data_IF_786311787368
#
_entry.id   IF_786311787368
#
_cell.length_a   1.000
_cell.length_b   1.000
_cell.length_c   1.000
_cell.angle_alpha   90.00
_cell.angle_beta   90.00
_cell.angle_gamma   90.00
#
_symmetry.space_group_name_H-M   'P 1'
#
loop_
_entity.id
_entity.type
_entity.pdbx_description
1 polymer ?
#
# COMPACT_ATOMS: atom_id res chain seq x y z
N UNK A 1 25.52 -19.43 3.31
CA UNK A 1 24.69 -19.35 3.01
C UNK A 1 24.01 -17.66 2.32
N UNK A 2 25.01 -17.10 1.23
CA UNK A 2 24.72 -15.98 0.71
C UNK A 2 23.23 -15.51 1.12
N UNK A 3 23.38 -14.74 2.34
CA UNK A 3 22.05 -14.08 2.55
C UNK A 3 21.41 -13.17 0.83
N UNK A 4 20.44 -13.49 0.32
CA UNK A 4 19.94 -13.02 -1.05
C UNK A 4 18.96 -11.86 -0.47
N UNK A 5 19.08 -11.12 0.43
CA UNK A 5 18.24 -9.78 1.04
C UNK A 5 18.77 -8.76 0.44
N UNK A 6 19.32 -8.24 -1.00
CA UNK A 6 20.24 -6.98 -1.37
C UNK A 6 19.86 -7.19 -2.68
N UNK A 7 18.80 -6.88 -3.37
CA UNK A 7 18.23 -6.81 -4.95
C UNK A 7 17.14 -5.64 -4.96
N UNK A 8 16.38 -5.26 -3.99
CA UNK A 8 15.25 -4.51 -4.55
C UNK A 8 15.67 -3.27 -3.10
N UNK A 9 16.34 -1.53 -3.63
CA UNK A 9 16.51 -0.54 -2.75
C UNK A 9 15.46 0.18 -2.41
N UNK A 10 14.49 -0.75 -1.34
CA UNK A 10 13.46 -0.23 -1.00
C UNK A 10 13.83 -0.37 0.74
N UNK A 11 13.73 0.16 1.81
CA UNK A 11 14.25 -0.10 2.95
C UNK A 11 12.64 -1.26 3.42
N UNK A 12 13.57 -1.89 4.05
CA UNK A 12 13.00 -3.24 4.68
C UNK A 12 11.43 -3.30 5.31
N UNK A 13 11.02 -1.59 5.45
CA UNK A 13 10.11 -1.02 6.71
C UNK A 13 9.17 -0.61 5.15
N UNK A 14 9.60 -0.36 4.02
CA UNK A 14 8.49 -0.01 3.01
C UNK A 14 8.24 -1.44 2.26
N UNK A 15 8.50 -2.64 2.48
CA UNK A 15 7.84 -3.60 2.06
C UNK A 15 6.97 -4.46 2.35
N UNK A 16 5.53 -4.40 1.78
CA UNK A 16 4.79 -5.48 2.54
C UNK A 16 4.45 -7.21 1.68
N UNK A 17 4.47 -7.85 2.41
CA UNK A 17 4.09 -9.13 1.24
C UNK A 17 2.91 -9.28 1.66
N UNK A 18 2.00 -9.24 0.33
CA UNK A 18 0.46 -9.28 0.41
C UNK A 18 0.33 -10.99 -0.01
N UNK A 19 -0.66 -11.12 0.89
CA UNK A 19 -1.09 -12.75 1.13
C UNK A 19 -2.21 -12.67 0.01
N UNK A 20 -2.52 -13.38 -0.80
CA UNK A 20 -3.88 -13.51 -1.33
C UNK A 20 -4.65 -14.78 -1.37
N UNK A 21 -5.94 -14.87 -0.73
CA UNK A 21 -6.82 -16.17 -0.78
C UNK A 21 -6.35 -17.49 -1.83
N UNK A 22 -5.48 -17.16 -2.83
CA UNK A 22 -5.11 -18.28 -4.13
C UNK A 22 -3.85 -18.91 -4.05
N UNK A 23 -3.53 -18.77 -2.34
CA UNK A 23 -1.84 -18.90 -1.89
C UNK A 23 -0.69 -18.48 -2.97
N UNK A 24 -1.21 -16.85 -3.37
CA UNK A 24 0.10 -16.53 -4.05
C UNK A 24 0.04 -15.38 -2.50
N UNK A 25 1.77 -15.22 -2.92
CA UNK A 25 2.58 -13.60 -2.53
C UNK A 25 3.19 -12.93 -3.00
N UNK A 26 2.72 -11.98 -3.42
CA UNK A 26 3.64 -10.41 -4.02
C UNK A 26 4.34 -9.93 -3.16
N UNK A 27 5.60 -9.32 -3.67
CA UNK A 27 6.13 -7.78 -2.58
C UNK A 27 5.48 -6.80 -3.60
N UNK A 28 4.58 -6.28 -2.53
CA UNK A 28 4.31 -4.64 -2.72
C UNK A 28 5.30 -3.66 -2.35
N UNK A 29 5.41 -2.47 -2.87
CA UNK A 29 6.34 -1.67 -1.99
C UNK A 29 5.09 -0.65 -1.07
N UNK A 30 5.21 -0.19 -0.25
CA UNK A 30 4.48 0.24 0.32
C UNK A 30 4.87 2.22 -0.07
N UNK A 31 3.84 2.63 -0.96
CA UNK A 31 4.34 4.38 -1.13
C UNK A 31 3.97 5.08 -0.14
N UNK A 32 2.66 4.83 0.71
CA UNK A 32 3.08 5.75 2.06
C UNK A 32 1.30 5.10 2.50
N UNK A 33 0.83 5.62 4.37
CA UNK A 33 -0.10 5.00 4.61
C UNK A 33 -0.76 6.92 4.37
N UNK A 34 -2.01 7.02 4.81
CA UNK A 34 -2.57 8.66 5.30
C UNK A 34 -4.04 8.03 5.46
N UNK A 35 -4.43 9.68 6.23
CA UNK A 35 -6.11 9.56 6.72
C UNK A 35 -7.18 10.25 5.42
N UNK A 36 -7.91 9.28 5.20
CA UNK A 36 -9.03 10.10 4.42
C UNK A 36 -10.07 10.09 4.33
N UNK A 37 -11.44 10.61 4.41
CA UNK A 37 -12.78 10.64 4.80
C UNK A 37 -13.62 9.70 6.19
N UNK A 38 -12.21 9.97 6.96
CA UNK A 38 -12.05 9.59 8.47
C UNK A 38 -12.22 8.03 8.33
N UNK A 39 -11.13 7.52 7.40
CA UNK A 39 -10.45 6.21 7.51
C UNK A 39 -9.24 6.02 7.15
N UNK A 40 -8.43 5.41 7.65
CA UNK A 40 -6.90 5.00 7.39
C UNK A 40 -7.05 4.04 5.88
N UNK A 41 -5.52 4.62 4.65
CA UNK A 41 -5.60 3.92 3.65
C UNK A 41 -4.25 3.83 3.32
N UNK A 42 -3.95 3.00 2.55
CA UNK A 42 -2.40 2.61 2.63
C UNK A 42 -2.76 2.41 0.90
N UNK A 43 -1.34 3.18 0.10
CA UNK A 43 -0.85 2.92 -1.17
C UNK A 43 0.02 1.96 -1.16
N UNK A 44 -0.33 1.16 -2.30
CA UNK A 44 1.15 -0.08 -2.29
C UNK A 44 1.52 0.23 -3.85
N UNK A 45 2.58 -0.26 -4.26
CA UNK A 45 2.86 -0.41 -5.63
C UNK A 45 3.58 -1.73 -5.86
N UNK A 46 2.89 -2.91 -6.48
CA UNK A 46 3.55 -4.52 -6.59
C UNK A 46 4.50 -4.35 -7.44
N UNK A 47 5.58 -4.73 -7.01
CA UNK A 47 6.94 -4.77 -7.46
C UNK A 47 7.14 -5.31 -9.04
N UNK A 48 6.96 -4.71 -9.84
CA UNK A 48 6.95 -5.18 -11.63
C UNK A 48 5.88 -4.57 -12.52
N UNK A 49 4.92 -3.50 -12.08
CA UNK A 49 3.91 -2.59 -12.59
C UNK A 49 4.07 -1.22 -12.01
N UNK A 50 3.82 -0.38 -13.02
CA UNK A 50 3.72 1.03 -12.92
C UNK A 50 2.36 1.64 -12.15
N UNK A 51 1.66 0.42 -11.88
CA UNK A 51 -0.02 0.45 -11.24
C UNK A 51 0.34 0.78 -9.84
N UNK A 52 -0.80 1.90 -9.33
CA UNK A 52 -0.78 1.74 -7.45
C UNK A 52 -2.03 1.70 -7.20
N UNK A 53 -1.94 0.47 -6.24
CA UNK A 53 -3.04 0.25 -5.57
C UNK A 53 -3.17 0.50 -4.18
N UNK A 54 -4.52 1.43 -3.89
CA UNK A 54 -5.33 1.85 -2.29
C UNK A 54 -6.15 1.02 -2.00
N UNK A 55 -5.88 0.46 -0.82
CA UNK A 55 -6.56 -0.18 -0.10
C UNK A 55 -6.91 0.39 1.29
N UNK A 56 -8.48 0.04 1.92
CA UNK A 56 -8.42 0.66 2.99
C UNK A 56 -7.18 0.04 3.98
N UNK A 57 -7.22 0.55 4.91
CA UNK A 57 -5.92 0.15 5.85
C UNK A 57 -6.66 -0.10 7.17
N UNK A 58 -7.10 -0.90 7.79
CA UNK A 58 -7.56 -1.05 8.95
C UNK A 58 -6.37 -1.94 10.17
N UNK A 59 -6.34 -1.45 11.41
CA UNK A 59 -5.50 -1.77 12.90
C UNK A 59 -6.78 -2.98 13.08
N UNK A 60 -6.39 -4.47 13.39
CA UNK A 60 -7.16 -4.99 14.11
C UNK A 60 -5.75 -5.56 15.49
N UNK A 61 -5.27 -4.29 16.15
CA UNK A 61 -4.71 -4.88 17.58
C UNK A 61 -3.14 -5.68 16.81
N UNK A 62 -3.21 -6.63 16.30
CA UNK A 62 -1.76 -7.21 16.39
C UNK A 62 -1.72 -7.21 14.64
N UNK A 63 -2.95 -7.35 13.99
CA UNK A 63 -3.04 -7.64 12.94
C UNK A 63 -3.48 -6.46 12.22
N UNK A 64 -3.74 -6.57 10.50
CA UNK A 64 -3.83 -5.44 9.97
C UNK A 64 -4.71 -5.97 8.98
N UNK A 65 -6.24 -5.20 8.83
CA UNK A 65 -6.92 -5.81 7.04
C UNK A 65 -6.82 -4.95 6.34
N UNK A 66 -6.55 -5.33 4.80
CA UNK A 66 -6.86 -4.18 3.50
C UNK A 66 -8.01 -4.92 3.00
N UNK A 67 -8.44 -3.37 3.00
CA UNK A 67 -10.16 -3.29 2.26
C UNK A 67 -10.10 -3.07 0.94
N UNK A 68 -10.33 -3.62 -0.27
CA UNK A 68 -10.53 -2.82 -1.54
C UNK A 68 -11.37 -2.41 -1.55
N UNK A 69 -11.58 -0.85 -2.05
CA UNK A 69 -11.80 0.37 -2.17
C UNK A 69 -13.69 0.07 -3.30
N UNK A 70 -14.48 -0.69 -3.42
CA UNK A 70 -15.14 -0.69 -4.62
C UNK A 70 -16.26 0.42 -4.71
N UNK A 71 -15.98 1.59 -4.43
CA UNK A 71 -16.41 2.64 -4.95
C UNK A 71 -15.81 3.67 -5.44
N UNK A 72 -15.71 4.28 -6.60
CA UNK A 72 -15.03 4.52 -7.42
C UNK A 72 -14.97 6.03 -7.27
N UNK A 73 -15.74 6.52 -6.62
CA UNK A 73 -15.79 8.16 -5.89
C UNK A 73 -15.16 8.35 -4.44
N UNK A 74 -14.98 7.24 -4.23
CA UNK A 74 -14.19 6.85 -2.56
C UNK A 74 -12.95 6.96 -2.89
N UNK A 75 -12.48 5.90 -4.01
CA UNK A 75 -11.37 5.86 -4.54
C UNK A 75 -10.47 7.17 -5.22
N UNK A 76 -11.32 7.75 -6.08
CA UNK A 76 -11.07 9.58 -6.54
C UNK A 76 -10.54 10.31 -5.38
N UNK A 77 -11.35 9.84 -3.89
CA UNK A 77 -10.72 11.21 -3.02
C UNK A 77 -9.63 10.86 -2.34
N UNK A 78 -9.47 9.41 -2.21
CA UNK A 78 -8.47 9.43 -1.66
C UNK A 78 -7.21 9.25 -1.77
N UNK A 79 -7.38 9.00 -3.69
CA UNK A 79 -6.24 9.24 -4.39
C UNK A 79 -6.02 10.88 -4.62
N UNK A 80 -6.85 11.83 -4.59
CA UNK A 80 -6.70 12.77 -4.91
C UNK A 80 -6.18 13.57 -3.20
N UNK A 81 -6.71 13.15 -2.40
CA UNK A 81 -5.72 13.70 -0.74
C UNK A 81 -4.48 13.16 -0.94
N UNK A 82 -4.41 11.61 -1.13
CA UNK A 82 -3.08 11.02 -1.61
C UNK A 82 -1.75 12.10 -2.10
N UNK A 83 -2.23 12.11 -3.82
CA UNK A 83 -1.73 13.17 -4.40
C UNK A 83 -1.25 14.89 -3.78
N UNK A 84 -2.19 14.60 -2.91
CA UNK A 84 -2.36 15.87 -2.88
C UNK A 84 -1.17 16.14 -1.29
N UNK A 85 -1.26 15.23 -0.67
CA UNK A 85 0.00 15.16 0.82
C UNK A 85 1.34 14.90 0.14
N UNK A 86 1.72 14.45 -1.21
CA UNK A 86 2.62 13.64 -1.46
C UNK A 86 3.41 15.22 -2.35
N UNK A 87 2.66 15.39 -2.97
CA UNK A 87 3.03 17.04 -3.47
C UNK A 87 3.32 18.24 -2.98
N UNK A 88 2.47 18.29 -1.36
CA UNK A 88 3.05 19.40 -0.64
C UNK A 88 4.72 18.97 0.15
N UNK A 89 5.13 18.17 -0.33
CA UNK A 89 6.28 17.76 0.37
C UNK A 89 7.88 18.11 -0.70
N UNK A 90 7.05 18.54 -2.20
CA UNK A 90 8.12 18.51 -3.48
C UNK A 90 8.33 20.21 -3.18
#
# INVERSE_FOLDING_TARGET
MADKKDLYGYEEEDIITLEYDDETAEECGILGVFDALGKEYIALNPLGSEDVYIYGYKEHGEDYDLIDIKDDEEFEKVVAEFEKLAVEEA
#
